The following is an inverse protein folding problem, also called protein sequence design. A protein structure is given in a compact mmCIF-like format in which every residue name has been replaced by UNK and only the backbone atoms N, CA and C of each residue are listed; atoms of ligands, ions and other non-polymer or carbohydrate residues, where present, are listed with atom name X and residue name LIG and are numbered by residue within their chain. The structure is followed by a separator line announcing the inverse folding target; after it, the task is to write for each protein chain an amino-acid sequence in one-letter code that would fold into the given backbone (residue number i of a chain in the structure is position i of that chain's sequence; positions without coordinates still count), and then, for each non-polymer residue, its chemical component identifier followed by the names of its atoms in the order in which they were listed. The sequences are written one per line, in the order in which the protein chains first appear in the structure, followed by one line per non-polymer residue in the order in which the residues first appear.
data_IF_915775657791
#
_entry.id   IF_915775657791
#
_cell.length_a   1.000
_cell.length_b   1.000
_cell.length_c   1.000
_cell.angle_alpha   90.00
_cell.angle_beta   90.00
_cell.angle_gamma   90.00
#
_symmetry.space_group_name_H-M   'P 1'
#
loop_
_entity.id
_entity.type
_entity.pdbx_description
1 polymer ?
#
# COMPACT_ATOMS: atom_id res chain seq x y z
N UNK A 1 -7.70 -9.50 6.66
CA UNK A 1 -6.73 -9.39 5.40
C UNK A 1 -7.14 -7.76 5.79
N UNK A 2 -6.27 -6.61 5.81
CA UNK A 2 -6.62 -5.26 5.99
C UNK A 2 -6.16 -4.37 4.99
N UNK A 3 -6.29 -2.61 4.62
CA UNK A 3 -5.77 -2.19 3.58
C UNK A 3 -5.29 -1.31 4.06
N UNK A 4 -3.44 -1.21 3.82
CA UNK A 4 -3.00 -0.16 3.98
C UNK A 4 -3.14 1.10 3.71
N UNK A 5 -3.63 1.69 2.49
CA UNK A 5 -3.77 2.83 1.97
C UNK A 5 -5.33 2.89 1.21
N UNK A 6 -6.35 2.30 1.87
CA UNK A 6 -7.67 2.01 1.85
C UNK A 6 -7.99 3.59 1.56
N UNK A 7 -7.61 4.73 0.43
CA UNK A 7 -8.00 6.00 0.69
C UNK A 7 -9.19 6.13 -0.36
N UNK A 8 -9.80 7.27 -0.67
CA UNK A 8 -11.58 6.61 -0.94
C UNK A 8 -10.71 7.09 -2.56
N UNK A 9 -9.92 7.87 -2.71
CA UNK A 9 -9.14 8.81 -4.49
C UNK A 9 -8.41 7.54 -5.18
N UNK A 10 -8.04 6.01 -4.37
CA UNK A 10 -7.14 5.02 -5.07
C UNK A 10 -7.18 4.09 -4.93
N UNK A 11 -8.95 3.21 -4.31
CA UNK A 11 -9.29 2.45 -4.27
C UNK A 11 -11.01 2.02 -4.67
N UNK A 12 -11.35 0.79 -5.41
CA UNK A 12 -12.56 0.70 -6.07
C UNK A 12 -13.61 0.49 -4.47
N UNK A 13 -14.90 1.35 -4.44
CA UNK A 13 -15.73 0.96 -3.51
C UNK A 13 -16.26 -0.54 -3.33
N UNK A 14 -15.77 -1.53 -3.98
CA UNK A 14 -16.15 -2.81 -3.88
C UNK A 14 -14.95 -3.36 -2.84
N UNK A 15 -14.43 -2.35 -2.70
CA UNK A 15 -13.41 -2.74 -1.15
C UNK A 15 -13.88 -2.66 0.39
N UNK A 16 -14.94 -1.87 0.07
CA UNK A 16 -15.59 -1.56 1.34
C UNK A 16 -15.59 -0.04 2.04
N UNK A 17 -15.82 0.44 2.79
CA UNK A 17 -15.72 1.87 3.08
C UNK A 17 -14.25 2.19 3.06
N UNK A 18 -13.65 3.54 2.54
CA UNK A 18 -12.58 4.02 3.05
C UNK A 18 -12.41 4.48 4.02
N UNK A 19 -11.00 4.86 4.43
CA UNK A 19 -10.73 5.59 5.33
C UNK A 19 -10.66 7.07 5.46
N UNK A 20 -11.00 7.61 4.69
CA UNK A 20 -11.03 8.65 4.08
C UNK A 20 -10.26 9.19 2.80
N UNK A 21 -9.96 10.47 2.55
CA UNK A 21 -9.31 10.86 1.61
C UNK A 21 -7.86 10.90 1.55
N UNK A 22 -6.87 10.63 0.80
CA UNK A 22 -5.74 10.60 1.05
C UNK A 22 -4.79 11.94 2.11
N UNK A 23 -5.36 12.68 1.63
CA UNK A 23 -5.12 14.51 1.91
C UNK A 23 -5.21 14.65 3.63
N UNK A 24 -6.05 13.45 4.12
CA UNK A 24 -6.48 13.67 5.78
C UNK A 24 -5.29 12.98 6.40
N UNK A 25 -4.37 12.28 5.94
CA UNK A 25 -3.37 11.31 6.64
C UNK A 25 -2.31 12.14 5.94
N UNK A 26 -2.09 13.47 5.69
CA UNK A 26 -0.56 13.84 5.44
C UNK A 26 0.21 14.44 6.71
N UNK A 27 1.09 13.99 6.79
CA UNK A 27 2.27 14.35 8.06
C UNK A 27 3.09 15.40 7.85
N UNK A 28 3.31 16.47 8.20
CA UNK A 28 3.99 17.30 8.53
C UNK A 28 5.24 17.29 8.28
N UNK A 29 6.03 16.04 8.99
CA UNK A 29 7.47 15.15 8.86
C UNK A 29 7.23 13.74 8.21
N UNK A 30 8.22 13.43 7.96
CA UNK A 30 8.36 12.20 7.27
C UNK A 30 9.06 11.17 9.10
N UNK A 31 8.83 9.73 8.66
CA UNK A 31 8.86 9.15 9.34
C UNK A 31 10.35 8.92 9.52
N UNK A 32 10.91 8.73 10.69
CA UNK A 32 11.97 8.66 10.80
C UNK A 32 12.70 7.44 9.83
N UNK A 33 12.09 6.20 10.39
CA UNK A 33 12.18 5.44 9.30
C UNK A 33 11.99 4.83 8.18
N UNK A 34 11.35 6.08 7.09
CA UNK A 34 10.75 6.44 5.93
C UNK A 34 11.12 5.86 5.25
N UNK A 35 12.84 5.63 4.71
CA UNK A 35 12.71 4.99 3.53
C UNK A 35 13.25 3.05 3.64
N UNK A 36 13.24 2.50 5.22
CA UNK A 36 12.79 1.30 5.24
C UNK A 36 11.52 0.69 5.31
N UNK A 37 10.84 1.45 5.88
CA UNK A 37 8.96 1.75 5.33
C UNK A 37 8.72 1.57 3.72
N UNK A 38 9.86 2.40 3.26
CA UNK A 38 9.42 2.10 1.32
C UNK A 38 9.63 1.05 1.21
N UNK A 39 11.24 0.30 1.53
CA UNK A 39 11.80 -0.72 1.00
C UNK A 39 10.76 -1.79 1.39
N UNK A 40 10.00 -1.99 2.12
CA UNK A 40 9.27 -3.09 2.76
C UNK A 40 7.59 -2.70 2.26
N UNK A 41 7.75 -1.84 1.62
CA UNK A 41 6.30 -1.53 0.47
C UNK A 41 6.69 -1.51 -0.68
N UNK A 42 7.97 -1.67 -1.41
CA UNK A 42 8.34 -1.65 -2.89
C UNK A 42 8.65 -3.40 -2.95
N UNK A 43 9.33 -4.33 -2.21
CA UNK A 43 9.84 -5.62 -1.79
C UNK A 43 8.48 -6.84 -1.44
N UNK A 44 6.83 -5.87 -0.95
CA UNK A 44 5.98 -7.01 -1.13
C UNK A 44 5.76 -7.44 -2.22
N UNK A 45 5.08 -8.92 -1.77
CA UNK A 45 4.37 -9.96 -2.76
C UNK A 45 3.67 -9.64 -3.48
N UNK A 46 3.88 -9.30 -4.81
CA UNK A 46 2.78 -8.94 -6.03
C UNK A 46 2.05 -10.09 -6.17
N UNK A 47 0.58 -9.57 -5.80
CA UNK A 47 -0.68 -9.75 -5.57
C UNK A 47 -1.69 -10.07 -7.24
N UNK A 48 -1.27 -8.60 -7.74
CA UNK A 48 -2.08 -8.37 -8.64
C UNK A 48 -1.75 -7.68 -9.35
N UNK A 49 -1.20 -7.86 -11.00
CA UNK A 49 0.17 -6.72 -11.39
C UNK A 49 -0.88 -6.03 -12.87
N UNK A 50 -0.30 -4.69 -12.92
CA UNK A 50 -0.78 -3.89 -13.33
C UNK A 50 0.04 -3.01 -14.53
N UNK A 51 0.02 -3.45 -15.92
CA UNK A 51 1.02 -2.81 -16.99
C UNK A 51 0.24 -1.31 -16.86
N UNK A 52 0.55 -0.55 -16.04
CA UNK A 52 -0.25 0.97 -16.41
C UNK A 52 0.34 1.53 -15.36
N UNK A 53 0.10 3.25 -15.18
CA UNK A 53 0.74 4.27 -14.41
C UNK A 53 -0.59 4.71 -13.84
N UNK A 54 -0.09 5.31 -12.85
CA UNK A 54 -1.11 6.19 -11.75
C UNK A 54 -0.94 7.08 -11.87
N UNK A 55 -1.31 8.30 -11.49
CA UNK A 55 -1.15 9.81 -11.50
C UNK A 55 -1.10 10.38 -10.16
N UNK A 56 -0.29 10.76 -9.41
CA UNK A 56 -0.42 11.66 -7.82
C UNK A 56 -1.59 12.38 -8.12
N UNK A 57 -2.53 12.01 -7.15
CA UNK A 57 -3.47 12.58 -6.70
C UNK A 57 -3.67 14.10 -5.95
N UNK A 58 -2.48 13.90 -5.39
CA UNK A 58 -2.17 15.17 -4.57
C UNK A 58 -1.74 16.29 -5.46
N UNK A 59 -1.48 15.93 -6.49
CA UNK A 59 -1.00 16.99 -7.80
C UNK A 59 0.22 17.44 -8.02
N UNK A 60 1.12 16.64 -7.41
CA UNK A 60 3.07 16.79 -7.68
C UNK A 60 3.46 16.74 -9.19
N UNK A 61 1.94 16.26 -10.14
CA UNK A 61 2.39 15.95 -11.45
C UNK A 61 3.39 14.93 -11.86
N UNK A 62 3.45 13.84 -11.08
CA UNK A 62 4.39 13.01 -10.83
C UNK A 62 3.06 11.82 -11.09
N UNK A 63 3.83 10.20 -11.76
CA UNK A 63 3.20 9.11 -11.84
C UNK A 63 3.94 8.13 -11.82
N UNK A 64 3.35 7.11 -11.33
CA UNK A 64 4.09 5.82 -10.91
C UNK A 64 3.84 4.62 -11.21
N UNK A 65 4.67 4.20 -12.31
CA UNK A 65 4.33 2.99 -13.03
C UNK A 65 4.25 1.88 -12.61
N UNK A 66 2.87 0.71 -12.66
CA UNK A 66 2.45 -0.30 -11.56
C UNK A 66 1.61 0.43 -10.65
N UNK A 67 1.64 1.55 -10.78
CA UNK A 67 0.69 2.20 -8.98
C UNK A 67 -0.37 1.51 -8.55
N UNK A 68 -1.39 1.13 -10.04
CA UNK A 68 -2.31 0.42 -9.49
C UNK A 68 -2.29 -1.28 -9.32
N UNK A 69 -1.07 -1.42 -8.94
CA UNK A 69 -0.76 -2.71 -8.47
C UNK A 69 -0.93 -3.30 -7.54
N UNK A 70 -1.48 -4.45 -7.02
CA UNK A 70 -1.23 -4.49 -5.36
C UNK A 70 -0.52 -5.46 -5.06
N UNK A 71 -0.10 -5.39 -4.05
CA UNK A 71 0.85 -6.02 -3.07
C UNK A 71 0.86 -6.68 -1.84
N UNK A 72 1.11 -7.47 -1.39
CA UNK A 72 1.14 -8.14 0.01
C UNK A 72 2.24 -8.48 0.97
N UNK A 73 2.37 -8.56 2.43
CA UNK A 73 2.72 -9.22 3.44
C UNK A 73 2.40 -10.62 3.92
N UNK A 74 1.20 -11.18 3.10
CA UNK A 74 0.31 -12.10 3.59
C UNK A 74 -0.61 -11.25 4.67
N UNK A 75 -0.77 -10.60 5.35
CA UNK A 75 -1.37 -10.02 5.83
C UNK A 75 -2.11 -8.93 5.99
N UNK A 76 -1.77 -7.61 5.31
CA UNK A 76 -2.07 -6.57 5.06
C UNK A 76 -1.98 -6.36 3.14
N UNK A 77 -2.54 -5.81 2.71
CA UNK A 77 -2.42 -5.13 1.16
C UNK A 77 -2.86 -4.07 0.88
N UNK A 78 -1.99 -3.12 -0.19
CA UNK A 78 -1.33 -1.96 -0.64
C UNK A 78 -1.66 -1.76 -1.76
N UNK A 79 -1.64 -0.48 -2.86
CA UNK A 79 -0.98 -0.49 -3.90
C UNK A 79 0.24 -0.22 -4.07
N UNK A 80 0.51 -0.13 -5.31
CA UNK A 80 2.25 0.02 -5.66
C UNK A 80 2.49 1.29 -5.65
N UNK A 81 1.74 2.33 -5.28
CA UNK A 81 2.10 3.45 -5.44
C UNK A 81 2.09 4.47 -4.26
N UNK A 82 1.88 3.12 -2.85
CA UNK A 82 1.95 3.50 -1.75
C UNK A 82 3.00 4.58 -1.18
N UNK A 83 4.34 3.40 -1.43
CA UNK A 83 5.50 3.87 -1.43
C UNK A 83 5.80 5.69 -1.73
N UNK A 84 5.32 6.20 -2.80
CA UNK A 84 5.59 7.05 -3.17
C UNK A 84 4.97 8.08 -2.48
N UNK A 85 3.64 8.07 -1.32
CA UNK A 85 2.80 8.74 -0.77
C UNK A 85 3.36 8.88 0.22
N UNK A 86 3.87 7.67 0.77
CA UNK A 86 5.43 7.66 2.02
C UNK A 86 6.14 8.36 2.07
N UNK A 87 6.87 8.47 0.73
CA UNK A 87 8.13 8.86 0.68
C UNK A 87 7.74 10.49 0.05
N UNK A 88 6.78 11.05 -0.41
CA UNK A 88 6.80 11.86 -1.09
C UNK A 88 5.97 12.94 -0.33
N UNK A 89 4.63 12.66 0.36
CA UNK A 89 3.73 13.32 0.95
C UNK A 89 3.89 12.93 2.14
N UNK A 90 4.76 12.07 2.86
CA UNK A 90 4.47 12.00 4.33
C UNK A 90 2.94 11.22 5.02
N UNK A 91 2.65 10.64 3.61
CA UNK A 91 1.28 9.93 4.40
C UNK A 91 1.31 8.62 4.97
N UNK A 92 0.82 9.08 6.25
CA UNK A 92 0.55 8.20 7.36
C UNK A 92 -0.36 6.82 7.37
N UNK A 93 0.86 5.68 7.67
CA UNK A 93 0.20 4.54 7.37
C UNK A 93 -0.65 3.55 8.68
N UNK A 94 -1.72 3.17 8.97
CA UNK A 94 -2.35 2.46 9.94
C UNK A 94 -0.96 2.14 11.08
N UNK A 95 -1.22 2.52 12.08
CA UNK A 95 -0.76 2.39 12.99
C UNK A 95 -0.43 0.58 13.35
N UNK A 96 -1.20 -0.19 13.70
CA UNK A 96 -0.67 -1.52 13.41
C UNK A 96 0.05 -2.09 12.37
N UNK A 97 -0.23 -1.32 11.32
CA UNK A 97 0.16 -1.69 9.43
C UNK A 97 1.76 -1.33 9.83
N UNK A 98 2.43 -0.14 10.39
CA UNK A 98 3.67 0.23 10.97
C UNK A 98 3.97 -0.39 12.14
N UNK A 99 3.68 -0.97 12.73
CA UNK A 99 3.88 -1.57 14.22
C UNK A 99 4.29 -3.35 13.65
N UNK A 100 3.41 -3.72 12.69
CA UNK A 100 3.69 -4.87 11.79
C UNK A 100 5.69 -4.70 11.45
N UNK A 101 5.30 -3.71 10.52
CA UNK A 101 6.51 -3.49 9.36
C UNK A 101 7.86 -3.36 10.20
N UNK A 102 7.62 -2.81 11.88
CA UNK A 102 9.10 -2.79 12.17
C UNK A 102 8.99 -3.74 13.65
N UNK A 103 8.12 -4.62 13.30
CA UNK A 103 8.27 -5.97 14.84
C UNK A 103 9.08 -6.87 13.45
N UNK A 104 8.55 -6.97 12.11
CA UNK A 104 9.66 -7.41 11.01
C UNK A 104 10.60 -7.51 10.74
N UNK A 105 11.56 -6.15 11.24
CA UNK A 105 12.71 -5.40 11.10
C UNK A 105 13.02 -4.96 9.51
N UNK A 106 11.38 -4.67 8.80
CA UNK A 106 11.30 -4.24 7.46
C UNK A 106 11.80 -5.11 6.83
N UNK A 107 11.75 -6.47 6.88
CA UNK A 107 11.58 -7.34 5.77
C UNK A 107 10.56 -8.13 5.80
N UNK A 108 10.06 -8.02 4.52
CA UNK A 108 8.69 -8.72 4.28
C UNK A 108 8.94 -10.81 4.64
N UNK A 109 7.65 -10.57 4.97
CA UNK A 109 7.66 -12.35 5.39
C UNK A 109 7.84 -12.94 4.61
N UNK A 110 8.59 -14.55 5.10
CA UNK A 110 8.27 -15.43 3.57
C UNK A 110 7.16 -15.75 2.92
N UNK A 111 7.07 -15.79 1.40
CA UNK A 111 5.61 -15.99 0.91
C UNK A 111 4.98 -17.17 1.29
N UNK A 112 3.89 -17.42 1.82
CA UNK A 112 2.94 -18.71 2.02
C UNK A 112 1.86 -18.66 1.12
N UNK A 113 2.35 -19.54 -0.04
CA UNK A 113 1.41 -19.43 -0.83
C UNK A 113 -0.34 -20.18 -0.48
N UNK A 114 -0.75 -20.78 0.07
CA UNK A 114 -1.89 -21.00 0.42
C UNK A 114 -2.58 -19.76 0.76
N UNK A 115 -2.15 -18.61 1.88
CA UNK A 115 -2.41 -17.49 1.72
C UNK A 115 -2.43 -16.64 0.72
N UNK A 116 -1.12 -16.19 -0.40
CA UNK A 116 -0.85 -15.35 -0.94
C UNK A 116 -2.25 -16.06 -1.91
N UNK A 117 -2.78 -17.13 -2.32
CA UNK A 117 -3.92 -17.52 -3.08
C UNK A 117 -5.26 -16.70 -2.55
N UNK A 118 -5.71 -17.27 -1.55
CA UNK A 118 -6.80 -16.20 -0.86
C UNK A 118 -6.54 -14.71 -0.99
N UNK A 119 -6.21 -14.30 -1.06
CA UNK A 119 -5.69 -13.41 -0.97
C UNK A 119 -5.78 -12.72 -2.34
N UNK A 120 -5.29 -13.42 -3.36
CA UNK A 120 -5.37 -12.80 -4.63
C UNK A 120 -6.82 -13.07 -5.20
N UNK A 121 -7.81 -14.14 -4.70
CA UNK A 121 -9.10 -14.29 -5.03
C UNK A 121 -9.80 -13.56 -4.45
N UNK A 122 -9.36 -12.88 -3.35
CA UNK A 122 -9.99 -11.59 -2.49
C UNK A 122 -10.13 -10.43 -3.60
N UNK A 123 -8.84 -10.33 -3.96
CA UNK A 123 -8.47 -8.80 -4.99
C UNK A 123 -9.14 -8.98 -6.02
N UNK A 124 -9.29 -9.98 -6.88
CA UNK A 124 -10.07 -10.45 -7.83
C UNK A 124 -11.15 -10.57 -7.87
N UNK A 125 -11.77 -11.06 -6.89
CA UNK A 125 -13.36 -10.44 -6.45
C UNK A 125 -13.65 -9.35 -6.45
N UNK A 126 -12.90 -8.09 -5.88
CA UNK A 126 -13.32 -6.46 -5.60
C UNK A 126 -12.58 -5.71 -6.45
N UNK A 127 -11.59 -6.24 -7.20
CA UNK A 127 -11.10 -5.20 -8.71
C UNK A 127 -12.35 -4.79 -9.38
#
# INVERSE_FOLDING_TARGET
MQIADFFQELWPPSFGTPRGSVRDFLAPNPYEDAKRITEYLIGGHEVFSILGSSTDVLGSGRTTLGGDSIFSDGEWIWRGDLWFYVWTHHVELPEEFLARIRQHDYLVPAEDEPRMTEIAKYVAANL
#
